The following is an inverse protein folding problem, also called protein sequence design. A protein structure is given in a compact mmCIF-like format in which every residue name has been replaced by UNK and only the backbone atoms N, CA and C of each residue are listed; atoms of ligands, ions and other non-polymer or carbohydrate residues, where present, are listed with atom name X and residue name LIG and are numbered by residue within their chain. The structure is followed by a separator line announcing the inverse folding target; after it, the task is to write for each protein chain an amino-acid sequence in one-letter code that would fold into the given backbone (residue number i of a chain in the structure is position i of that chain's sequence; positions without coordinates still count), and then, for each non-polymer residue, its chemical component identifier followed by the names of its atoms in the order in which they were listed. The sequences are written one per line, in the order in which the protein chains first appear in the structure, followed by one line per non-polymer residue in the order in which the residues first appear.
data_IF_113640164278
#
_entry.id   IF_113640164278
#
_cell.length_a   1.000
_cell.length_b   1.000
_cell.length_c   1.000
_cell.angle_alpha   90.00
_cell.angle_beta   90.00
_cell.angle_gamma   90.00
#
_symmetry.space_group_name_H-M   'P 1'
#
loop_
_entity.id
_entity.type
_entity.pdbx_description
1 polymer ?
#
# COMPACT_ATOMS: atom_id res chain seq x y z
N UNK A 1 -19.18 -4.08 -5.63
CA UNK A 1 -18.79 -4.90 -4.11
C UNK A 1 -18.13 -5.61 -3.62
N UNK A 2 -16.55 -5.42 -4.50
CA UNK A 2 -15.90 -6.86 -3.91
C UNK A 2 -14.84 -6.63 -3.11
N UNK A 3 -16.14 -7.20 -1.72
CA UNK A 3 -15.08 -7.53 -0.42
C UNK A 3 -14.53 -8.86 -0.54
N UNK A 4 -12.75 -8.50 -1.75
CA UNK A 4 -12.18 -9.98 -1.68
C UNK A 4 -11.70 -9.79 0.02
N UNK A 5 -11.89 -11.47 0.50
CA UNK A 5 -11.45 -10.92 1.72
C UNK A 5 -10.10 -11.14 2.24
N UNK A 6 -9.03 -11.57 1.29
CA UNK A 6 -7.60 -11.48 1.10
C UNK A 6 -7.30 -10.53 1.35
N UNK A 7 -7.76 -9.52 0.08
CA UNK A 7 -7.26 -7.95 0.44
C UNK A 7 -7.25 -7.19 1.66
N UNK A 8 -8.35 -7.47 2.24
CA UNK A 8 -8.94 -7.04 3.38
C UNK A 8 -7.98 -7.13 4.28
N UNK A 9 -7.76 -8.66 4.56
CA UNK A 9 -7.05 -9.21 5.45
C UNK A 9 -5.42 -8.65 5.26
N UNK A 10 -4.96 -8.51 4.28
CA UNK A 10 -4.15 -8.14 3.98
C UNK A 10 -3.87 -5.86 3.86
N UNK A 11 -4.95 -5.46 3.85
CA UNK A 11 -4.89 -4.26 4.23
C UNK A 11 -4.73 -4.18 5.91
N UNK A 12 -5.87 -4.89 6.43
CA UNK A 12 -5.61 -4.64 8.35
C UNK A 12 -4.06 -4.85 8.50
N UNK A 13 -3.24 -6.61 8.28
CA UNK A 13 -1.80 -6.55 8.57
C UNK A 13 -1.12 -5.11 8.26
N UNK A 14 -0.89 -4.47 7.08
CA UNK A 14 -0.31 -4.03 6.78
C UNK A 14 -0.68 -2.61 7.51
N UNK A 15 -1.91 -1.89 7.76
CA UNK A 15 -2.10 -0.65 8.84
C UNK A 15 -1.44 -1.71 10.56
N UNK A 16 -1.62 -2.82 10.63
CA UNK A 16 -1.14 -2.97 11.97
C UNK A 16 0.85 -2.87 12.20
N UNK A 17 1.47 -3.49 10.68
CA UNK A 17 3.14 -3.11 10.52
C UNK A 17 3.28 -1.77 10.38
N UNK A 18 2.48 -0.87 10.65
CA UNK A 18 2.46 0.57 10.37
C UNK A 18 2.67 1.17 11.70
N UNK A 19 1.51 0.94 12.45
CA UNK A 19 1.11 1.08 13.60
C UNK A 19 2.52 0.46 14.33
N UNK A 20 2.81 -0.40 14.78
CA UNK A 20 4.16 -0.87 15.07
C UNK A 20 5.26 -0.47 14.51
N UNK A 21 5.60 -0.22 13.83
CA UNK A 21 6.72 0.08 12.91
C UNK A 21 7.13 1.77 13.35
N UNK A 22 5.87 2.65 13.71
CA UNK A 22 6.40 3.73 14.79
C UNK A 22 6.74 3.68 16.16
N UNK A 23 6.45 2.10 17.23
CA UNK A 23 7.31 1.82 18.23
C UNK A 23 8.70 1.55 18.10
N UNK A 24 8.95 1.02 16.59
CA UNK A 24 10.27 0.52 16.83
C UNK A 24 11.33 1.03 17.29
N UNK A 25 12.72 0.12 17.24
CA UNK A 25 14.05 0.63 17.71
C UNK A 25 14.22 1.80 16.81
N UNK A 26 14.00 1.14 15.07
CA UNK A 26 14.51 2.44 14.26
C UNK A 26 12.97 2.51 13.08
N UNK A 27 12.28 3.88 13.64
CA UNK A 27 10.98 3.69 12.82
C UNK A 27 10.96 3.89 11.67
N UNK A 28 12.32 5.03 11.13
CA UNK A 28 12.48 5.06 10.04
C UNK A 28 13.29 3.56 8.93
N UNK A 29 14.08 3.17 9.48
CA UNK A 29 14.50 2.16 8.80
C UNK A 29 12.76 1.08 8.25
N UNK A 30 12.09 0.79 9.52
CA UNK A 30 10.69 -0.18 9.20
C UNK A 30 9.62 0.53 8.18
N UNK A 31 9.49 2.04 8.80
CA UNK A 31 8.71 2.45 6.98
C UNK A 31 9.34 2.77 5.86
N UNK A 32 11.03 2.90 5.44
CA UNK A 32 11.60 2.74 4.19
C UNK A 32 11.06 1.07 3.73
N UNK A 33 11.24 0.14 4.83
CA UNK A 33 11.20 -1.25 4.18
C UNK A 33 9.73 -1.57 4.05
N UNK A 34 8.31 -0.80 4.62
CA UNK A 34 7.37 -0.76 4.06
C UNK A 34 6.89 -0.14 2.86
N UNK A 35 7.52 1.17 2.81
CA UNK A 35 7.01 2.02 2.12
C UNK A 35 7.94 0.79 0.57
N UNK A 36 9.04 0.72 0.49
CA UNK A 36 9.30 -0.68 -0.57
C UNK A 36 8.60 -2.00 -1.09
N UNK A 37 7.81 -2.14 0.18
CA UNK A 37 6.87 -3.60 -0.07
C UNK A 37 5.52 -2.59 -0.84
N UNK A 38 5.17 -1.51 -0.12
CA UNK A 38 4.04 -1.14 -0.67
C UNK A 38 4.10 -0.77 -1.92
N UNK A 39 5.20 0.07 -2.63
CA UNK A 39 6.07 0.54 -3.92
C UNK A 39 5.93 -0.70 -4.68
N UNK A 40 6.51 -1.78 -4.31
CA UNK A 40 6.21 -2.66 -5.15
C UNK A 40 4.95 -3.43 -5.64
N UNK A 41 4.37 -4.08 -4.67
CA UNK A 41 2.76 -3.88 -4.89
C UNK A 41 2.12 -3.14 -5.93
N UNK A 42 2.64 -1.68 -5.33
CA UNK A 42 1.84 -0.97 -6.43
C UNK A 42 2.13 -1.11 -7.96
N UNK A 43 3.55 -1.37 -8.22
CA UNK A 43 4.21 -1.86 -9.68
C UNK A 43 3.16 -3.13 -10.39
N UNK A 44 3.32 -4.01 -9.45
CA UNK A 44 2.29 -5.03 -9.59
C UNK A 44 1.28 -4.98 -10.25
N UNK A 45 0.41 -4.48 -9.29
CA UNK A 45 -1.49 -3.98 -10.04
C UNK A 45 -1.09 -3.25 -10.91
N UNK A 46 -0.23 -2.21 -11.34
CA UNK A 46 0.42 -1.75 -12.53
C UNK A 46 0.11 -2.06 -13.75
N UNK A 47 1.06 -3.28 -13.67
CA UNK A 47 1.02 -4.24 -14.50
C UNK A 47 -0.16 -5.18 -15.17
N UNK A 48 -0.75 -5.45 -13.99
CA UNK A 48 -2.32 -6.20 -13.52
C UNK A 48 -3.39 -5.51 -14.48
N UNK A 49 -3.13 -4.07 -14.34
CA UNK A 49 -4.09 -3.15 -15.32
C UNK A 49 -3.89 -3.14 -16.34
N UNK A 50 -2.51 -2.91 -16.81
CA UNK A 50 -2.62 -2.79 -17.96
C UNK A 50 -2.79 -3.47 -18.67
N UNK A 51 -2.47 -5.04 -18.65
CA UNK A 51 -2.86 -6.21 -19.12
C UNK A 51 -4.22 -6.29 -19.09
N UNK A 52 -5.07 -6.41 -18.40
CA UNK A 52 -6.50 -6.41 -18.42
C UNK A 52 -7.04 -5.08 -19.39
N UNK A 53 -6.82 -4.14 -19.58
CA UNK A 53 -7.06 -2.47 -20.22
C UNK A 53 -7.23 -3.51 -21.78
N UNK A 54 -5.73 -3.57 -21.77
CA UNK A 54 -5.00 -4.29 -23.02
C UNK A 54 -6.66 -5.37 -23.78
N UNK A 55 -6.57 -5.97 -22.75
CA UNK A 55 -7.88 -7.37 -22.91
C UNK A 55 -8.80 -6.87 -23.23
N UNK A 56 -9.56 -5.35 -22.51
CA UNK A 56 -10.27 -5.00 -22.54
C UNK A 56 -11.26 -5.51 -21.54
N UNK A 57 -10.80 -5.90 -20.52
CA UNK A 57 -11.10 -6.66 -19.48
C UNK A 57 -11.22 -5.24 -17.87
N UNK A 58 -12.41 -4.52 -18.30
CA UNK A 58 -12.97 -3.32 -17.34
C UNK A 58 -13.11 -3.75 -16.23
N UNK A 59 -13.62 -4.56 -15.94
CA UNK A 59 -13.79 -5.06 -14.62
C UNK A 59 -12.32 -5.30 -13.43
N UNK A 60 -11.76 -6.17 -14.15
CA UNK A 60 -10.33 -6.40 -13.81
C UNK A 60 -9.37 -5.16 -13.98
N UNK A 61 -9.83 -4.26 -14.75
CA UNK A 61 -8.83 -3.04 -14.68
C UNK A 61 -9.09 -2.26 -13.26
N UNK A 62 -11.12 -1.97 -13.63
CA UNK A 62 -11.46 -1.22 -12.58
C UNK A 62 -10.69 -1.79 -10.97
N UNK A 63 -10.89 -3.22 -10.95
CA UNK A 63 -10.11 -3.46 -9.30
C UNK A 63 -8.56 -3.07 -9.04
N UNK A 64 -7.91 -3.17 -9.87
CA UNK A 64 -7.06 -2.76 -10.51
C UNK A 64 -6.49 -1.10 -9.98
N UNK A 65 -7.13 -0.51 -10.23
CA UNK A 65 -6.96 1.04 -9.90
C UNK A 65 -7.72 1.02 -8.66
N UNK A 66 -8.44 0.74 -8.14
CA UNK A 66 -8.92 0.64 -6.81
C UNK A 66 -7.99 -0.06 -5.43
N UNK A 67 -6.98 -0.91 -6.15
CA UNK A 67 -5.68 -1.60 -5.49
C UNK A 67 -4.67 -0.50 -5.67
N UNK A 68 -4.62 0.49 -6.71
CA UNK A 68 -3.62 1.22 -7.02
C UNK A 68 -3.60 2.40 -5.96
N UNK A 69 -4.92 2.75 -6.14
CA UNK A 69 -5.53 3.94 -4.52
C UNK A 69 -5.12 3.60 -3.53
N UNK A 70 -5.63 2.46 -3.25
CA UNK A 70 -5.11 1.34 -1.53
C UNK A 70 -3.55 1.96 -1.62
N UNK A 71 -2.40 1.58 -2.40
CA UNK A 71 -1.53 1.38 -2.25
C UNK A 71 -0.60 3.26 -2.22
N UNK A 72 -1.50 3.91 -3.27
CA UNK A 72 -1.17 5.12 -2.85
C UNK A 72 -1.43 5.93 -1.61
N UNK A 73 -2.52 5.07 -0.73
CA UNK A 73 -3.13 6.05 0.50
C UNK A 73 -2.23 5.46 1.39
N UNK A 74 -1.84 4.19 1.38
CA UNK A 74 -0.69 3.77 1.96
C UNK A 74 1.13 4.76 2.30
N UNK A 75 0.93 4.66 0.92
CA UNK A 75 2.33 5.37 1.18
C UNK A 75 2.40 6.81 1.35
N UNK A 76 1.11 7.58 1.24
CA UNK A 76 1.12 8.97 1.76
C UNK A 76 0.89 9.01 3.16
N UNK A 77 0.08 7.80 3.91
CA UNK A 77 0.63 7.46 5.67
C UNK A 77 1.32 7.04 5.64
N UNK A 78 2.64 6.61 5.46
CA UNK A 78 3.60 6.60 5.99
C UNK A 78 4.45 7.56 5.83
N UNK A 79 4.73 8.48 4.55
CA UNK A 79 5.24 9.65 4.50
C UNK A 79 4.89 10.31 5.76
N UNK A 80 3.53 10.83 6.19
CA UNK A 80 2.96 11.50 6.90
C UNK A 80 4.14 11.24 8.25
N UNK A 81 3.91 9.76 8.62
CA UNK A 81 4.11 9.36 9.67
C UNK A 81 6.05 9.72 9.70
N UNK A 82 6.74 9.24 8.80
CA UNK A 82 8.27 9.69 8.79
C UNK A 82 7.83 11.05 9.48
N UNK A 83 7.54 11.84 8.26
CA UNK A 83 7.29 13.63 8.63
C UNK A 83 6.92 13.56 10.26
N UNK A 84 6.12 13.17 10.79
CA UNK A 84 5.71 13.46 12.33
C UNK A 84 6.77 13.27 13.37
N UNK A 85 7.37 11.57 13.04
CA UNK A 85 8.74 11.21 13.81
C UNK A 85 9.80 12.40 13.79
N UNK A 86 10.13 13.02 12.18
CA UNK A 86 11.47 13.82 12.18
C UNK A 86 11.05 15.18 12.71
N UNK A 87 9.75 15.77 12.59
CA UNK A 87 9.08 17.07 13.73
C UNK A 87 9.20 16.68 14.98
N UNK A 88 9.40 15.63 15.67
CA UNK A 88 9.49 15.15 16.57
C UNK A 88 10.76 15.34 17.29
N UNK A 89 11.96 14.83 16.80
CA UNK A 89 13.49 14.61 17.20
C UNK A 89 14.17 16.12 17.71
#
# INVERSE_FOLDING_TARGET
TSKDPAYLMGQMELRESIEDAEHAADPFAELDRLYKIVRQRKREVEDDFSLAYEQQNFDVAKQAVLKMRFCERIISEIKRIEERIDDDF
#
